data_IF_903363330228
#
_entry.id   IF_903363330228
#
_cell.length_a   1.000
_cell.length_b   1.000
_cell.length_c   1.000
_cell.angle_alpha   90.00
_cell.angle_beta   90.00
_cell.angle_gamma   90.00
#
_symmetry.space_group_name_H-M   'P 1'
#
loop_
_entity.id
_entity.type
_entity.pdbx_description
1 polymer ?
#
# COMPACT_ATOMS: atom_id res chain seq x y z
N UNK A 1 49.82 -32.42 2.46
CA UNK A 1 50.25 -31.23 3.64
C UNK A 1 49.46 -30.47 3.57
N UNK A 2 49.56 -29.57 4.59
CA UNK A 2 49.08 -28.56 4.79
C UNK A 2 48.40 -27.26 3.68
N UNK A 3 49.33 -27.31 2.25
CA UNK A 3 48.98 -26.39 1.81
C UNK A 3 47.90 -26.57 0.71
N UNK A 4 47.76 -28.28 0.81
CA UNK A 4 46.36 -29.06 -0.14
C UNK A 4 45.15 -28.61 0.79
N UNK A 5 44.88 -28.80 1.88
CA UNK A 5 44.07 -28.32 3.38
C UNK A 5 43.60 -27.11 3.04
N UNK A 6 44.78 -26.21 2.94
CA UNK A 6 44.23 -25.06 2.71
C UNK A 6 43.49 -24.35 1.03
N UNK A 7 43.96 -24.90 0.15
CA UNK A 7 43.79 -24.68 -1.43
C UNK A 7 42.10 -25.53 -1.29
N UNK A 8 42.26 -26.43 -0.88
CA UNK A 8 40.32 -27.23 -0.98
C UNK A 8 39.58 -26.17 0.16
N UNK A 9 40.04 -25.57 0.98
CA UNK A 9 38.77 -24.64 1.95
C UNK A 9 38.77 -23.25 1.16
N UNK A 10 40.06 -22.46 0.20
CA UNK A 10 39.62 -21.39 -0.09
C UNK A 10 38.87 -21.71 -1.66
N UNK A 11 39.24 -23.07 -2.32
CA UNK A 11 38.28 -23.65 -3.16
C UNK A 11 36.46 -23.88 -2.71
N UNK A 12 36.69 -24.02 -1.40
CA UNK A 12 34.76 -23.93 -1.17
C UNK A 12 34.34 -22.60 -0.82
N UNK A 13 35.47 -22.13 -0.02
CA UNK A 13 34.55 -20.80 0.26
C UNK A 13 34.39 -19.85 -1.06
N UNK A 14 34.89 -20.17 -2.10
CA UNK A 14 34.78 -19.50 -3.41
C UNK A 14 33.52 -19.89 -4.07
N UNK A 15 33.58 -21.36 -3.98
CA UNK A 15 32.24 -22.00 -4.77
C UNK A 15 30.61 -21.41 -3.45
N UNK A 16 31.23 -21.87 -2.72
CA UNK A 16 30.11 -20.94 -1.53
C UNK A 16 29.54 -19.26 -2.17
N UNK A 17 31.10 -18.42 -2.04
CA UNK A 17 30.46 -17.14 -2.45
C UNK A 17 29.52 -17.51 -3.97
N UNK A 18 29.84 -17.85 -5.29
CA UNK A 18 29.75 -18.18 -5.65
C UNK A 18 28.31 -18.45 -6.20
N UNK A 19 27.69 -19.44 -5.72
CA UNK A 19 26.28 -20.05 -5.21
C UNK A 19 25.65 -18.93 -4.64
N UNK A 20 25.69 -18.12 -3.52
CA UNK A 20 25.20 -17.34 -2.64
C UNK A 20 24.97 -16.10 -3.72
N UNK A 21 25.83 -15.35 -4.67
CA UNK A 21 25.41 -14.51 -5.36
C UNK A 21 24.73 -14.85 -6.45
N UNK A 22 24.83 -16.39 -7.24
CA UNK A 22 23.81 -16.75 -8.08
C UNK A 22 22.01 -16.52 -7.98
N UNK A 23 21.88 -17.25 -6.69
CA UNK A 23 21.44 -17.40 -5.52
C UNK A 23 20.53 -16.10 -5.28
N UNK A 24 21.20 -14.72 -5.36
CA UNK A 24 20.48 -13.81 -4.91
C UNK A 24 20.31 -13.31 -6.28
N UNK A 25 20.88 -13.17 -7.49
CA UNK A 25 20.51 -13.07 -8.66
C UNK A 25 19.09 -13.35 -9.27
N UNK A 26 18.89 -14.66 -8.77
CA UNK A 26 17.44 -15.66 -9.24
C UNK A 26 16.73 -15.04 -7.95
N UNK A 27 17.10 -14.84 -7.22
CA UNK A 27 15.70 -14.08 -6.38
C UNK A 27 15.28 -13.03 -6.35
N UNK A 28 16.32 -11.70 -7.03
CA UNK A 28 15.66 -10.65 -7.49
C UNK A 28 14.89 -10.77 -8.32
N UNK A 29 14.85 -11.56 -9.67
CA UNK A 29 14.38 -12.16 -11.01
C UNK A 29 13.00 -12.38 -10.26
N UNK A 30 12.46 -13.60 -9.41
CA UNK A 30 11.65 -13.47 -8.90
C UNK A 30 10.95 -12.58 -7.74
N UNK A 31 11.49 -11.42 -7.85
CA UNK A 31 10.85 -10.54 -7.31
C UNK A 31 9.72 -10.21 -8.06
N UNK A 32 8.54 -10.07 -7.93
CA UNK A 32 7.11 -10.59 -8.31
C UNK A 32 6.60 -8.95 -9.10
N UNK A 33 5.81 -9.58 -10.35
CA UNK A 33 5.24 -8.20 -11.18
C UNK A 33 4.82 -7.40 -10.56
N UNK A 34 5.11 -6.30 -10.44
CA UNK A 34 4.10 -5.58 -8.81
C UNK A 34 2.66 -5.53 -9.60
N UNK A 35 1.75 -5.68 -8.58
CA UNK A 35 0.63 -5.43 -8.68
C UNK A 35 0.15 -4.10 -8.51
N UNK A 36 -0.30 -3.59 -9.35
CA UNK A 36 -0.96 -2.16 -9.52
C UNK A 36 -2.43 -2.06 -8.96
N UNK A 37 -2.67 -1.41 -7.64
CA UNK A 37 -4.05 -1.30 -6.82
C UNK A 37 -4.83 -0.59 -8.44
N UNK A 38 -6.00 -0.98 -7.80
CA UNK A 38 -7.39 0.10 -8.88
C UNK A 38 -7.20 1.04 -8.01
N UNK A 39 -6.83 1.21 -6.96
CA UNK A 39 -6.66 3.18 -6.44
C UNK A 39 -5.76 3.95 -7.23
N UNK A 40 -4.44 3.17 -7.67
CA UNK A 40 -3.47 3.61 -8.35
C UNK A 40 -3.73 3.80 -10.02
N UNK A 41 -4.63 2.96 -10.05
CA UNK A 41 -4.60 3.10 -11.69
C UNK A 41 -5.50 4.10 -12.05
N UNK A 42 -6.86 4.33 -11.16
CA UNK A 42 -7.75 5.45 -11.11
C UNK A 42 -6.73 7.18 -10.53
N UNK A 43 -5.79 6.84 -10.02
CA UNK A 43 -4.93 7.77 -9.88
C UNK A 43 -4.10 7.96 -11.39
N UNK A 44 -3.32 6.98 -11.80
CA UNK A 44 -2.87 7.30 -13.10
C UNK A 44 -3.62 7.86 -14.33
N UNK A 45 -5.00 7.68 -13.99
CA UNK A 45 -5.99 8.07 -15.13
C UNK A 45 -6.66 9.36 -14.87
N UNK A 46 -6.01 9.90 -13.82
CA UNK A 46 -6.37 11.21 -13.24
C UNK A 46 -7.53 11.49 -12.39
N UNK A 47 -8.29 10.18 -12.08
CA UNK A 47 -9.57 10.09 -12.14
C UNK A 47 -10.64 10.11 -12.77
N UNK A 48 -10.34 10.56 -14.12
CA UNK A 48 -11.21 10.80 -14.93
C UNK A 48 -12.51 10.34 -15.26
N UNK A 49 -12.82 9.03 -14.82
CA UNK A 49 -14.08 8.65 -14.49
C UNK A 49 -15.22 8.68 -13.63
N UNK A 50 -14.57 10.17 -12.64
CA UNK A 50 -15.21 9.77 -11.89
C UNK A 50 -15.55 11.60 -11.44
N UNK A 51 -14.85 12.69 -12.89
CA UNK A 51 -14.74 13.70 -12.39
C UNK A 51 -16.50 14.07 -12.92
N UNK A 52 -16.86 14.98 -12.52
CA UNK A 52 -18.26 15.45 -12.71
C UNK A 52 -19.54 14.58 -11.81
N UNK A 53 -19.09 13.85 -11.10
CA UNK A 53 -20.25 12.91 -10.62
C UNK A 53 -19.91 12.99 -8.89
N UNK A 54 -20.81 12.95 -8.24
CA UNK A 54 -21.13 12.68 -6.82
C UNK A 54 -19.85 11.51 -6.07
N UNK A 55 -19.51 11.00 -5.23
CA UNK A 55 -18.36 10.04 -5.09
C UNK A 55 -18.88 9.66 -3.69
N UNK A 56 -19.68 8.49 -3.26
CA UNK A 56 -19.18 8.22 -2.10
C UNK A 56 -18.26 6.90 -1.68
N UNK A 57 -17.04 7.44 -0.79
CA UNK A 57 -16.15 6.35 -0.96
C UNK A 57 -16.41 5.04 0.23
N UNK A 58 -16.41 4.24 0.11
CA UNK A 58 -16.50 2.93 1.05
C UNK A 58 -14.33 2.34 1.38
N UNK A 59 -14.52 2.31 2.72
CA UNK A 59 -13.16 2.23 2.83
C UNK A 59 -12.57 1.58 3.89
N UNK A 60 -11.72 1.31 4.89
CA UNK A 60 -11.25 1.31 6.03
C UNK A 60 -9.66 1.64 6.15
N UNK A 61 -9.04 1.49 7.03
CA UNK A 61 -7.51 2.54 7.37
C UNK A 61 -6.94 1.46 6.13
N UNK A 62 -7.26 0.09 5.17
CA UNK A 62 -6.28 -0.10 4.69
C UNK A 62 -6.20 0.41 3.35
N UNK A 63 -7.13 1.32 2.91
CA UNK A 63 -7.19 2.16 1.55
C UNK A 63 -6.35 3.24 1.83
N UNK A 64 -5.28 2.59 1.40
CA UNK A 64 -3.89 3.77 1.05
C UNK A 64 -3.65 3.54 -0.36
N UNK A 65 -2.50 4.68 -0.68
CA UNK A 65 -1.82 3.96 -1.58
C UNK A 65 -0.32 3.95 -1.18
N UNK A 66 0.02 2.66 -1.71
CA UNK A 66 1.08 1.90 -1.37
C UNK A 66 3.00 2.94 -1.33
N UNK A 67 2.58 4.10 -2.14
CA UNK A 67 3.95 4.71 -2.06
C UNK A 67 4.00 5.70 -1.26
N UNK A 68 2.89 6.29 -1.17
CA UNK A 68 2.69 7.39 0.04
C UNK A 68 2.24 7.27 1.35
N UNK A 69 1.52 6.15 1.48
CA UNK A 69 0.44 5.51 2.67
C UNK A 69 -0.45 6.43 3.12
N UNK A 70 -0.88 7.36 2.32
CA UNK A 70 -2.03 8.27 2.48
C UNK A 70 -3.39 7.88 1.80
N UNK A 71 -4.51 7.66 2.81
CA UNK A 71 -5.67 7.28 2.73
C UNK A 71 -6.60 8.21 1.77
N UNK A 72 -6.87 7.16 0.80
CA UNK A 72 -7.26 7.68 -0.23
C UNK A 72 -8.33 8.69 -0.26
N UNK A 73 -9.37 8.55 0.89
CA UNK A 73 -10.43 9.81 1.14
C UNK A 73 -9.09 11.36 1.00
N UNK A 74 -7.97 10.65 2.17
CA UNK A 74 -7.34 12.43 1.95
C UNK A 74 -7.06 13.14 0.60
N UNK A 75 -6.43 11.94 0.01
CA UNK A 75 -5.86 12.17 -1.42
C UNK A 75 -7.32 12.71 -2.18
N UNK A 76 -7.99 11.99 -2.27
CA UNK A 76 -9.30 12.91 -3.62
C UNK A 76 -9.97 14.04 -3.16
N UNK A 77 -9.82 14.26 -1.40
CA UNK A 77 -10.62 15.05 -0.86
C UNK A 77 -9.37 16.38 -1.52
N UNK A 78 -8.28 16.16 -1.65
CA UNK A 78 -7.24 17.73 -2.41
C UNK A 78 -7.47 17.86 -3.98
N UNK A 79 -8.56 16.88 -4.42
CA UNK A 79 -9.03 17.51 -6.28
C UNK A 79 -9.91 17.88 -5.78
N UNK A 80 -10.20 18.86 -6.47
CA UNK A 80 -11.41 20.27 -7.05
C UNK A 80 -12.31 19.51 -8.02
N UNK A 81 -11.24 18.78 -8.74
CA UNK A 81 -12.57 17.89 -9.93
C UNK A 81 -13.25 16.87 -9.41
N UNK A 82 -12.92 16.72 -8.31
CA UNK A 82 -14.00 15.32 -7.19
C UNK A 82 -14.92 15.71 -6.69
N UNK A 83 -16.04 15.28 -6.56
CA UNK A 83 -17.10 15.55 -5.88
C UNK A 83 -16.82 14.75 -4.27
N UNK A 84 -16.39 14.04 -3.53
CA UNK A 84 -16.74 13.38 -2.77
C UNK A 84 -17.45 14.25 -1.57
N UNK A 85 -18.80 13.38 -1.76
CA UNK A 85 -20.01 13.36 -0.68
C UNK A 85 -20.55 12.85 0.50
N UNK A 86 -19.68 11.17 0.87
CA UNK A 86 -19.52 10.49 1.91
C UNK A 86 -18.46 10.05 1.64
N UNK A 87 -17.96 8.98 2.86
CA UNK A 87 -17.21 8.23 3.39
C UNK A 87 -17.77 7.28 4.02
N UNK A 88 -18.21 5.86 3.76
CA UNK A 88 -18.76 4.88 4.31
C UNK A 88 -17.74 3.75 5.11
N UNK A 89 -17.43 3.56 6.03
CA UNK A 89 -16.37 2.82 6.79
C UNK A 89 -17.19 1.46 7.34
N UNK A 90 -16.81 0.02 7.09
CA UNK A 90 -17.67 -1.34 7.87
C UNK A 90 -17.54 -1.65 8.88
N UNK A 91 -15.79 -0.97 9.02
CA UNK A 91 -15.75 -1.42 10.35
C UNK A 91 -14.90 0.02 11.16
N UNK A 92 -15.16 -0.06 12.56
CA UNK A 92 -14.12 0.94 13.16
C UNK A 92 -14.05 2.41 13.37
N UNK A 93 -14.40 2.99 11.70
CA UNK A 93 -13.43 4.42 11.34
C UNK A 93 -12.67 4.29 9.91
N UNK A 94 -12.22 4.82 9.01
CA UNK A 94 -11.44 4.85 8.31
C UNK A 94 -10.25 4.98 8.26
N UNK A 95 -9.65 5.71 9.51
CA UNK A 95 -8.32 6.36 10.13
C UNK A 95 -7.92 5.41 10.97
N UNK A 96 -8.39 4.66 11.58
CA UNK A 96 -7.54 3.12 12.42
C UNK A 96 -7.54 4.44 13.85
N UNK A 97 -8.43 5.34 14.22
CA UNK A 97 -7.90 6.01 15.22
C UNK A 97 -8.86 5.53 16.47
N UNK A 98 -10.07 5.03 15.89
CA UNK A 98 -10.66 4.02 17.08
C UNK A 98 -10.99 2.37 17.15
N UNK A 99 -10.84 2.47 18.61
CA UNK A 99 -10.86 0.89 19.03
C UNK A 99 -12.01 0.17 18.82
N UNK A 100 -11.70 -0.76 18.47
CA UNK A 100 -13.23 -1.71 18.57
C UNK A 100 -14.55 -2.03 19.75
N UNK A 101 -13.62 -1.38 20.67
CA UNK A 101 -14.34 -1.70 21.86
C UNK A 101 -15.38 -0.21 22.42
N UNK A 102 -15.31 0.80 22.00
CA UNK A 102 -16.30 1.86 21.98
C UNK A 102 -17.04 1.96 20.95
N UNK A 103 -18.44 1.76 21.30
CA UNK A 103 -19.53 2.08 20.10
C UNK A 103 -18.97 3.12 19.08
N UNK A 104 -18.78 3.14 17.83
CA UNK A 104 -18.67 3.72 17.04
C UNK A 104 -19.95 4.60 16.67
N UNK A 105 -19.70 6.24 16.71
CA UNK A 105 -21.21 6.53 16.49
C UNK A 105 -21.33 6.33 14.79
N UNK A 106 -22.51 5.78 14.69
CA UNK A 106 -23.20 5.66 13.21
C UNK A 106 -23.10 6.80 12.08
N UNK A 107 -22.55 8.16 12.76
CA UNK A 107 -22.53 8.82 11.67
C UNK A 107 -21.50 10.03 12.36
N UNK A 108 -20.43 10.22 12.06
CA UNK A 108 -19.75 11.59 12.13
C UNK A 108 -19.31 12.39 11.06
N UNK A 109 -18.45 13.86 11.52
CA UNK A 109 -18.02 14.42 10.48
C UNK A 109 -16.50 14.16 10.55
N UNK A 110 -15.90 13.82 9.78
CA UNK A 110 -14.59 13.65 9.31
C UNK A 110 -13.76 14.81 9.54
N UNK A 111 -12.56 15.36 10.71
CA UNK A 111 -12.36 16.62 11.11
C UNK A 111 -11.29 17.03 9.80
N UNK A 112 -10.42 16.41 9.06
CA UNK A 112 -9.60 16.53 8.21
C UNK A 112 -10.21 16.88 6.86
N UNK A 113 -11.33 16.33 6.63
CA UNK A 113 -12.01 16.58 4.99
C UNK A 113 -13.57 17.37 5.11
N UNK A 114 -13.83 17.62 6.31
CA UNK A 114 -15.20 18.13 6.24
C UNK A 114 -16.56 16.76 6.32
N UNK A 115 -16.11 15.71 5.81
CA UNK A 115 -16.52 14.45 4.94
C UNK A 115 -17.82 14.17 6.02
N UNK A 116 -18.92 13.57 5.64
CA UNK A 116 -19.61 12.91 6.56
C UNK A 116 -19.43 11.43 6.86
N UNK A 117 -18.97 10.44 7.32
CA UNK A 117 -18.94 9.44 7.68
C UNK A 117 -20.05 8.85 7.75
N UNK A 118 -20.57 7.24 7.60
CA UNK A 118 -21.44 6.45 7.88
C UNK A 118 -20.93 5.10 8.00
#
# INVERSE_FOLDING_TARGET
>A
GPLVGVAMMVNLILCCAVLILSARFVASELARVPIVLGNEVLREDNYGPLVGKRIGILTNPTGVFMDTMTLIVDEMSQDERLQVVAVFSPEHGFRGDKQAETGDPLFYIDKPTGFPVF
#
